data_IF_657230869280
#
_entry.id   IF_657230869280
#
_cell.length_a   1.000
_cell.length_b   1.000
_cell.length_c   1.000
_cell.angle_alpha   90.00
_cell.angle_beta   90.00
_cell.angle_gamma   90.00
#
_symmetry.space_group_name_H-M   'P 1'
#
loop_
_entity.id
_entity.type
_entity.pdbx_description
1 polymer ?
#
# COMPACT_ATOMS: atom_id res chain seq x y z
N UNK A 1 7.69 7.07 0.91
CA UNK A 1 7.38 6.12 -0.03
C UNK A 1 7.22 6.34 -1.68
N UNK A 2 7.08 5.07 -1.89
CA UNK A 2 7.26 4.76 -3.39
C UNK A 2 6.61 4.39 -3.95
N UNK A 3 6.08 4.57 -5.68
CA UNK A 3 4.89 4.11 -6.34
C UNK A 3 5.57 2.15 -6.40
N UNK A 4 4.04 1.42 -6.55
CA UNK A 4 3.95 0.23 -6.57
C UNK A 4 3.13 -0.31 -7.41
N UNK A 5 2.80 -0.67 -8.47
CA UNK A 5 1.77 -0.86 -9.38
C UNK A 5 1.37 -2.63 -9.26
N UNK A 6 0.06 -2.64 -9.04
CA UNK A 6 -0.41 -4.06 -9.05
C UNK A 6 -0.32 -4.76 -10.03
N UNK A 7 0.51 -5.89 -10.48
CA UNK A 7 0.50 -6.63 -11.66
C UNK A 7 -0.61 -6.78 -11.94
N UNK A 8 -2.07 -7.46 -11.50
CA UNK A 8 -3.57 -7.83 -12.08
C UNK A 8 -4.06 -6.99 -12.05
N UNK A 9 -4.31 -5.51 -11.50
CA UNK A 9 -5.19 -4.87 -11.82
C UNK A 9 -4.71 -3.58 -12.21
N UNK A 10 -2.91 -2.98 -12.55
CA UNK A 10 -2.54 -2.08 -12.66
C UNK A 10 -2.69 -0.89 -11.97
N UNK A 11 -3.46 -0.96 -11.02
CA UNK A 11 -3.36 0.17 -10.00
C UNK A 11 -2.36 0.56 -9.46
N UNK A 12 -2.08 1.84 -9.42
CA UNK A 12 -0.59 2.01 -8.70
C UNK A 12 -1.19 3.07 -7.09
N UNK A 13 -0.18 2.82 -6.53
CA UNK A 13 -0.21 3.03 -5.00
C UNK A 13 1.16 3.75 -4.56
N UNK A 14 0.88 4.29 -3.51
CA UNK A 14 2.37 4.79 -2.55
C UNK A 14 2.48 3.73 -1.65
N UNK A 15 3.36 2.86 -1.29
CA UNK A 15 3.94 2.28 -0.11
C UNK A 15 5.48 2.83 0.36
N UNK A 16 5.31 2.26 1.71
CA UNK A 16 6.19 2.69 2.87
C UNK A 16 6.38 1.45 3.86
N UNK A 17 7.61 0.89 3.51
CA UNK A 17 8.09 -0.45 4.13
C UNK A 17 8.48 -0.19 5.64
N UNK A 18 7.68 -0.55 6.91
CA UNK A 18 9.08 0.09 7.88
C UNK A 18 9.39 -1.24 8.59
N UNK A 19 8.73 -2.67 8.55
CA UNK A 19 9.23 -4.08 8.77
C UNK A 19 8.71 -4.85 7.67
N UNK A 20 9.13 -6.46 8.21
CA UNK A 20 8.60 -7.12 7.29
C UNK A 20 6.89 -7.40 7.61
N UNK A 21 6.38 -7.07 8.74
CA UNK A 21 4.96 -7.05 8.87
C UNK A 21 4.60 -6.10 8.98
N UNK A 22 5.15 -4.53 9.11
CA UNK A 22 4.31 -3.29 9.00
C UNK A 22 4.79 -2.68 7.66
N UNK A 23 3.69 -2.49 6.74
CA UNK A 23 3.71 -1.66 5.02
C UNK A 23 2.65 -0.61 5.42
N UNK A 24 2.21 0.92 4.99
CA UNK A 24 1.59 1.64 4.92
C UNK A 24 1.61 1.50 3.28
N UNK A 25 0.62 1.81 2.89
CA UNK A 25 -0.04 1.41 1.45
C UNK A 25 -1.18 2.88 1.47
N UNK A 26 -1.16 3.94 0.63
CA UNK A 26 -1.78 4.85 0.22
C UNK A 26 -2.15 4.81 -1.29
N UNK A 27 -3.31 5.04 -1.16
CA UNK A 27 -4.55 4.57 -2.41
C UNK A 27 -4.70 6.04 -3.37
N UNK A 28 -3.70 6.32 -4.21
CA UNK A 28 -3.94 7.15 -5.20
C UNK A 28 -5.56 7.83 -5.92
N UNK A 29 -6.72 6.54 -5.63
CA UNK A 29 -7.52 6.66 -5.70
C UNK A 29 -8.70 6.09 -5.37
N UNK A 30 -10.07 5.93 -5.17
CA UNK A 30 -11.08 4.87 -4.82
C UNK A 30 -10.77 3.43 -5.40
N UNK A 31 -10.45 2.27 -4.31
CA UNK A 31 -9.80 1.75 -4.76
C UNK A 31 -11.36 0.55 -4.75
N UNK A 32 -12.83 0.69 -4.75
CA UNK A 32 -13.84 -0.08 -5.46
C UNK A 32 -14.24 0.31 -6.68
N UNK A 33 -13.07 1.63 -7.42
CA UNK A 33 -13.37 2.16 -8.76
C UNK A 33 -12.45 1.78 -9.46
N UNK A 34 -10.90 1.47 -9.11
CA UNK A 34 -9.57 1.21 -9.36
C UNK A 34 -9.11 0.35 -9.32
N UNK A 35 -9.65 -0.94 -8.54
CA UNK A 35 -9.58 -2.79 -8.70
C UNK A 35 -10.67 -3.48 -8.36
N UNK A 36 -10.70 -4.12 -9.67
CA UNK A 36 -12.01 -5.18 -9.95
C UNK A 36 -12.43 -6.18 -8.93
N UNK A 37 -10.94 -6.85 -7.82
CA UNK A 37 -11.07 -7.09 -6.97
C UNK A 37 -12.06 -6.36 -5.82
N UNK A 38 -11.95 -5.38 -5.34
CA UNK A 38 -12.93 -4.22 -4.57
C UNK A 38 -14.05 -4.31 -4.89
N UNK A 39 -13.74 -4.08 -6.47
CA UNK A 39 -15.51 -3.89 -7.18
C UNK A 39 -16.10 -4.73 -6.82
N UNK A 40 -15.78 -5.97 -7.09
CA UNK A 40 -16.80 -7.30 -6.32
C UNK A 40 -17.19 -7.68 -5.07
N UNK A 41 -15.92 -7.30 -4.29
CA UNK A 41 -16.35 -7.79 -2.56
C UNK A 41 -17.53 -6.53 -2.28
N UNK A 42 -17.04 -5.26 -2.72
CA UNK A 42 -18.22 -4.21 -1.92
C UNK A 42 -19.42 -4.47 -2.64
N UNK A 43 -19.80 -5.51 -4.02
CA UNK A 43 -21.19 -5.54 -4.63
C UNK A 43 -21.95 -7.11 -3.26
N UNK A 44 -20.55 -7.43 -2.89
CA UNK A 44 -21.06 -8.45 -1.82
C UNK A 44 -21.39 -7.70 -0.27
N UNK A 45 -20.68 -6.52 -0.19
CA UNK A 45 -21.26 -5.77 0.96
C UNK A 45 -20.07 -6.08 1.89
N UNK A 46 -18.46 -6.37 1.22
CA UNK A 46 -17.35 -5.77 1.99
C UNK A 46 -16.59 -5.16 1.08
N UNK A 47 -16.84 -3.87 2.25
CA UNK A 47 -16.03 -2.31 1.47
C UNK A 47 -15.12 -2.63 1.66
N UNK A 48 -14.32 -1.49 0.65
CA UNK A 48 -12.69 -1.42 0.58
C UNK A 48 -12.43 -0.91 1.66
N UNK A 49 -12.91 0.10 3.10
CA UNK A 49 -12.44 0.59 3.94
C UNK A 49 -12.21 -0.45 4.95
N UNK A 50 -12.52 -1.74 5.20
CA UNK A 50 -12.13 -2.94 5.91
C UNK A 50 -11.27 -3.78 5.24
N UNK A 51 -11.23 -3.37 3.93
CA UNK A 51 -9.97 -4.68 3.58
C UNK A 51 -8.28 -3.73 3.12
N UNK A 52 -7.52 -3.75 3.57
CA UNK A 52 -6.40 -3.23 4.03
C UNK A 52 -5.58 -3.37 2.34
N UNK A 53 -5.43 -4.00 1.28
CA UNK A 53 -5.35 -4.40 0.26
C UNK A 53 -5.58 -5.50 -0.59
N UNK A 54 -5.91 -5.72 -1.81
CA UNK A 54 -6.20 -6.77 -2.62
C UNK A 54 -4.68 -7.98 -2.61
N UNK A 55 -5.55 -8.84 -2.61
CA UNK A 55 -3.78 -9.94 -2.74
C UNK A 55 -3.20 -10.05 -3.95
N UNK A 56 -3.43 -9.70 -5.10
CA UNK A 56 -2.31 -9.18 -6.45
C UNK A 56 -1.55 -8.01 -5.38
N UNK A 57 -2.01 -7.22 -5.00
CA UNK A 57 -1.25 -5.70 -4.91
C UNK A 57 -0.18 -6.24 -3.22
N UNK A 58 -0.71 -6.84 -2.84
CA UNK A 58 0.62 -7.31 -1.45
C UNK A 58 1.41 -8.38 -1.95
N UNK A 59 1.86 -9.25 -3.18
CA UNK A 59 3.02 -9.81 -3.75
C UNK A 59 3.25 -9.01 -4.60
N UNK A 60 2.57 -7.62 -5.46
CA UNK A 60 3.07 -7.00 -5.90
C UNK A 60 4.44 -5.97 -5.06
N UNK A 61 3.85 -5.75 -3.97
CA UNK A 61 4.55 -4.88 -2.92
C UNK A 61 5.45 -6.18 -2.12
N UNK A 62 5.31 -7.43 -1.96
CA UNK A 62 6.54 -7.99 -1.28
C UNK A 62 7.57 -8.41 -2.71
N UNK A 63 7.48 -8.41 -3.97
CA UNK A 63 8.04 -8.61 -4.48
C UNK A 63 9.10 -7.38 -5.06
N UNK A 64 8.70 -6.06 -4.81
CA UNK A 64 9.26 -4.72 -4.96
C UNK A 64 10.24 -4.62 -3.39
N UNK A 65 10.09 -5.43 -2.22
CA UNK A 65 10.84 -5.16 -1.36
C UNK A 65 11.95 -6.02 -1.74
N UNK A 66 11.45 -7.13 -2.26
CA UNK A 66 12.40 -8.53 -2.57
C UNK A 66 13.58 -7.55 -3.72
N UNK A 67 13.04 -7.27 -4.17
CA UNK A 67 14.22 -6.87 -5.49
C UNK A 67 14.75 -5.28 -5.43
N UNK A 68 14.35 -5.06 -3.46
CA UNK A 68 15.08 -3.73 -3.38
C UNK A 68 14.34 -2.11 -4.23
N UNK A 69 13.86 -2.45 -4.76
CA UNK A 69 12.84 -0.94 -5.15
C UNK A 69 12.04 -0.56 -4.03
N UNK A 70 11.67 -1.59 -3.19
CA UNK A 70 11.18 -0.44 -2.03
C UNK A 70 11.74 -0.96 -0.57
N UNK A 71 12.76 -0.29 0.03
CA UNK A 71 13.66 -0.26 1.08
C UNK A 71 12.80 0.04 2.09
N UNK A 72 13.82 -0.36 3.36
CA UNK A 72 12.78 -0.13 4.45
C UNK A 72 13.20 1.16 5.04
N UNK A 73 12.39 1.81 5.61
CA UNK A 73 12.21 3.34 6.05
C UNK A 73 12.21 3.09 7.51
N UNK A 74 13.35 2.83 8.27
CA UNK A 74 13.15 3.24 9.71
C UNK A 74 12.77 4.40 9.42
N UNK A 75 12.09 4.44 10.77
CA UNK A 75 11.25 5.71 11.03
C UNK A 75 12.24 6.63 11.87
N UNK A 76 12.12 7.70 11.71
CA UNK A 76 12.87 9.29 12.08
C UNK A 76 12.46 9.61 13.10
N UNK A 77 12.45 9.92 14.09
CA UNK A 77 11.64 10.41 15.10
C UNK A 77 11.69 12.11 14.45
N UNK A 78 10.88 12.94 14.65
CA UNK A 78 10.83 14.16 14.16
C UNK A 78 12.18 14.81 15.03
N UNK A 79 13.23 15.45 14.41
CA UNK A 79 13.88 16.31 15.76
C UNK A 79 12.99 17.06 16.30
N UNK A 80 13.18 16.77 17.93
CA UNK A 80 12.36 17.81 18.61
C UNK A 80 12.91 19.57 18.57
N UNK A 81 11.75 20.03 17.99
CA UNK A 81 11.98 21.49 17.62
C UNK A 81 12.52 22.01 18.99
N UNK A 82 13.58 22.99 19.07
CA UNK A 82 13.86 23.47 19.83
C UNK A 82 12.83 25.00 19.88
N UNK A 83 12.16 25.07 21.08
CA UNK A 83 11.52 25.89 21.53
C UNK A 83 12.17 27.04 22.24
N UNK A 84 13.49 28.18 21.48
CA UNK A 84 14.01 28.65 21.99
C UNK A 84 13.10 30.31 21.44
#
# INVERSE_FOLDING_TARGET
MLPVECRRCGNAVLVEKYSEAHTSVQWLGDAEQTCPEFARRAQEGEHSMFVPTCGALRGSIDDAVEDGRVGLSLRSYPTPGRLD
#
